data_IF_736467375145
#
_entry.id   IF_736467375145
#
_cell.length_a   1.000
_cell.length_b   1.000
_cell.length_c   1.000
_cell.angle_alpha   90.00
_cell.angle_beta   90.00
_cell.angle_gamma   90.00
#
_symmetry.space_group_name_H-M   'P 1'
#
loop_
_entity.id
_entity.type
_entity.pdbx_description
1 polymer ?
#
# COMPACT_ATOMS: atom_id res chain seq x y z
N UNK A 1 -12.76 39.38 -26.13
CA UNK A 1 -11.78 39.42 -24.86
C UNK A 1 -12.30 38.26 -23.70
N UNK A 2 -11.65 37.59 -23.24
CA UNK A 2 -12.06 36.48 -22.30
C UNK A 2 -12.88 37.68 -20.94
N UNK A 3 -14.00 36.41 -20.32
CA UNK A 3 -14.24 37.32 -19.22
C UNK A 3 -13.78 36.17 -17.84
N UNK A 4 -12.92 36.76 -17.22
CA UNK A 4 -12.77 35.98 -15.97
C UNK A 4 -13.83 35.85 -15.36
N UNK A 5 -14.77 34.55 -14.97
CA UNK A 5 -15.21 34.76 -13.94
C UNK A 5 -15.12 34.26 -12.59
N UNK A 6 -15.26 34.92 -11.51
CA UNK A 6 -14.78 35.07 -9.94
C UNK A 6 -15.92 34.04 -9.37
N UNK A 7 -14.93 32.94 -9.01
CA UNK A 7 -15.54 32.02 -8.25
C UNK A 7 -15.66 32.58 -6.73
N UNK A 8 -16.42 32.68 -6.52
CA UNK A 8 -16.87 33.59 -5.24
C UNK A 8 -16.63 32.41 -3.88
N UNK A 9 -15.65 32.98 -3.03
CA UNK A 9 -15.59 32.16 -1.67
C UNK A 9 -17.08 32.09 -1.05
N UNK A 10 -16.93 30.86 -0.81
CA UNK A 10 -18.86 30.56 0.23
C UNK A 10 -18.97 29.58 1.01
N UNK A 11 -17.73 28.77 1.42
CA UNK A 11 -17.55 27.56 2.15
C UNK A 11 -16.74 27.40 3.38
N UNK A 12 -16.46 28.46 3.69
CA UNK A 12 -15.66 28.39 5.31
C UNK A 12 -17.28 28.43 6.36
N UNK A 13 -17.52 27.13 6.60
CA UNK A 13 -18.58 26.82 7.04
C UNK A 13 -18.50 25.05 7.41
N UNK A 14 -17.71 24.65 6.54
CA UNK A 14 -18.33 22.86 7.22
C UNK A 14 -17.59 22.35 7.81
N UNK A 15 -16.70 23.19 8.98
CA UNK A 15 -15.29 22.25 9.94
C UNK A 15 -16.15 22.16 11.10
N UNK A 16 -18.11 22.30 11.09
CA UNK A 16 -18.15 22.23 12.48
C UNK A 16 -19.26 21.16 12.31
N UNK A 17 -19.34 20.41 13.81
CA UNK A 17 -19.90 18.83 13.97
C UNK A 17 -19.52 18.01 12.50
N UNK A 18 -18.53 17.14 13.11
CA UNK A 18 -19.18 15.39 13.93
C UNK A 18 -18.16 14.96 14.59
N UNK A 19 -17.91 15.71 15.87
CA UNK A 19 -17.43 15.17 17.02
C UNK A 19 -17.78 14.14 17.72
N UNK A 20 -18.54 13.57 17.14
CA UNK A 20 -19.45 12.34 18.35
C UNK A 20 -19.15 11.35 17.64
N UNK A 21 -19.33 10.34 18.59
CA UNK A 21 -19.00 8.43 18.58
C UNK A 21 -19.99 7.45 17.97
N UNK A 22 -19.64 6.57 16.91
CA UNK A 22 -20.97 6.13 16.58
C UNK A 22 -21.73 6.25 15.80
N UNK A 23 -21.94 5.05 14.25
CA UNK A 23 -23.05 5.81 13.14
C UNK A 23 -23.62 6.97 12.97
N UNK A 24 -23.43 7.83 12.39
CA UNK A 24 -24.81 8.69 11.62
C UNK A 24 -24.56 8.09 10.37
N UNK A 25 -26.18 7.79 9.92
CA UNK A 25 -26.06 6.64 8.20
C UNK A 25 -25.89 8.08 7.46
N UNK A 26 -25.81 7.32 6.24
CA UNK A 26 -26.10 8.06 4.57
C UNK A 26 -27.32 8.61 4.76
N UNK A 27 -26.92 10.31 4.80
CA UNK A 27 -27.70 11.30 4.74
C UNK A 27 -29.26 11.08 4.61
N UNK A 28 -30.43 11.09 5.80
CA UNK A 28 -31.79 11.66 5.00
C UNK A 28 -31.49 12.83 5.55
N UNK A 29 -32.43 13.80 4.65
CA UNK A 29 -32.85 15.02 4.51
C UNK A 29 -32.19 16.44 4.44
N UNK A 30 -31.30 16.25 3.16
CA UNK A 30 -31.21 17.55 2.33
C UNK A 30 -32.81 17.86 1.82
N UNK A 31 -33.18 19.09 1.67
CA UNK A 31 -34.00 19.84 1.74
C UNK A 31 -34.28 20.05 -0.05
N UNK A 32 -35.84 20.42 -0.61
CA UNK A 32 -35.81 20.63 -1.94
C UNK A 32 -35.27 21.54 -2.15
N UNK A 33 -34.13 21.44 -3.90
CA UNK A 33 -33.59 21.92 -4.27
C UNK A 33 -32.29 22.33 -4.57
N UNK A 34 -31.60 21.42 -3.13
CA UNK A 34 -30.19 21.06 -2.73
C UNK A 34 -29.41 20.73 -3.40
N UNK A 35 -28.58 20.78 -3.47
CA UNK A 35 -27.18 20.27 -4.69
C UNK A 35 -26.86 18.85 -4.19
N UNK A 36 -26.55 17.55 -5.10
CA UNK A 36 -26.08 16.62 -5.28
C UNK A 36 -24.54 16.25 -5.08
N UNK A 37 -23.78 16.18 -3.86
CA UNK A 37 -22.41 16.31 -3.60
C UNK A 37 -21.43 14.90 -3.38
N UNK A 38 -20.43 15.05 -3.95
CA UNK A 38 -19.73 13.76 -3.68
C UNK A 38 -18.14 14.28 -3.05
N UNK A 39 -18.15 13.85 -2.08
CA UNK A 39 -17.04 13.79 -1.49
C UNK A 39 -15.73 12.61 -1.52
N UNK A 40 -14.73 12.61 -1.96
CA UNK A 40 -13.50 11.66 -1.70
C UNK A 40 -13.12 12.01 -1.16
N UNK A 41 -12.46 10.88 -0.02
CA UNK A 41 -11.60 11.00 0.58
C UNK A 41 -10.42 9.83 0.23
N UNK A 42 -9.05 10.08 0.05
CA UNK A 42 -7.93 8.80 0.22
C UNK A 42 -7.51 9.16 1.41
N UNK A 43 -7.22 8.05 2.34
CA UNK A 43 -6.91 8.26 3.34
C UNK A 43 -4.95 8.36 2.64
N UNK A 44 -4.78 9.29 3.44
CA UNK A 44 -3.29 9.94 3.66
C UNK A 44 -2.55 10.76 2.59
N UNK A 45 -1.78 11.13 1.98
CA UNK A 45 -1.12 11.87 0.79
C UNK A 45 -0.56 12.49 0.98
N UNK A 46 1.35 12.82 1.54
CA UNK A 46 2.05 13.96 1.03
C UNK A 46 3.18 13.58 0.23
N UNK A 47 3.12 13.12 -0.98
CA UNK A 47 4.45 13.43 -1.74
C UNK A 47 4.16 14.35 -3.12
N UNK A 48 5.32 14.75 -3.28
CA UNK A 48 5.58 16.02 -4.65
C UNK A 48 6.33 15.22 -6.00
N UNK A 49 6.22 13.69 -5.57
CA UNK A 49 6.93 13.09 -6.88
C UNK A 49 6.13 12.42 -7.74
N UNK A 50 6.10 12.38 -8.96
CA UNK A 50 5.80 12.31 -10.26
C UNK A 50 6.23 10.93 -10.90
N UNK A 51 6.79 9.99 -10.31
CA UNK A 51 7.72 9.10 -11.20
C UNK A 51 6.49 8.11 -10.85
N UNK A 52 6.64 7.16 -12.64
CA UNK A 52 5.98 6.03 -12.76
C UNK A 52 6.15 5.13 -11.39
N UNK A 53 5.41 4.77 -10.54
CA UNK A 53 5.05 3.81 -9.40
C UNK A 53 6.39 4.30 -8.83
N UNK A 54 5.75 5.06 -7.29
CA UNK A 54 6.81 5.25 -6.07
C UNK A 54 7.87 3.65 -5.43
N UNK A 55 8.86 3.83 -5.23
CA UNK A 55 9.50 2.71 -4.29
C UNK A 55 9.26 3.10 -3.20
N UNK A 56 8.72 1.70 -2.40
CA UNK A 56 8.77 1.41 -0.76
C UNK A 56 10.03 2.06 -0.24
N UNK A 57 10.19 2.81 0.27
CA UNK A 57 11.75 2.69 0.87
C UNK A 57 11.30 3.06 2.36
N UNK A 58 10.39 3.23 3.32
CA UNK A 58 9.73 3.21 4.14
C UNK A 58 8.06 2.97 4.68
N UNK A 59 8.00 2.75 5.70
CA UNK A 59 6.86 2.78 6.28
C UNK A 59 5.74 3.95 6.42
N UNK A 60 6.43 4.99 5.70
CA UNK A 60 5.96 6.46 5.77
C UNK A 60 4.94 6.41 5.01
N UNK A 61 3.84 6.65 5.24
CA UNK A 61 2.08 6.71 4.15
C UNK A 61 2.11 8.06 3.67
N UNK A 62 3.06 8.10 2.56
CA UNK A 62 3.38 8.84 1.19
C UNK A 62 2.84 8.15 0.41
N UNK A 63 1.89 8.87 -0.58
CA UNK A 63 1.25 8.09 -1.63
C UNK A 63 1.55 9.01 -2.85
N UNK A 64 1.60 7.94 -4.09
CA UNK A 64 1.91 8.35 -5.92
C UNK A 64 0.65 8.25 -6.35
N UNK A 65 -0.16 9.03 -6.36
CA UNK A 65 -1.57 9.33 -7.38
C UNK A 65 -1.25 10.37 -8.04
N UNK A 66 -2.14 10.23 -9.10
CA UNK A 66 -1.87 11.59 -10.27
C UNK A 66 -3.23 11.48 -10.52
N UNK A 67 -4.55 10.22 -10.76
CA UNK A 67 -5.71 10.29 -10.52
C UNK A 67 -6.34 9.77 -10.08
N UNK A 68 -7.45 10.55 -9.61
CA UNK A 68 -8.52 9.48 -9.29
C UNK A 68 -9.85 9.55 -9.68
N UNK A 69 -10.26 8.56 -10.03
CA UNK A 69 -11.87 8.57 -10.67
C UNK A 69 -12.89 7.96 -9.87
N UNK A 70 -14.16 8.65 -10.44
CA UNK A 70 -15.59 8.48 -9.54
C UNK A 70 -16.06 7.73 -10.49
N UNK A 71 -16.48 6.24 -10.63
CA UNK A 71 -18.25 5.81 -11.19
C UNK A 71 -19.20 6.21 -10.42
N UNK A 72 -20.26 6.89 -10.95
CA UNK A 72 -22.03 6.84 -10.20
C UNK A 72 -22.70 5.57 -11.13
N UNK A 73 -22.90 4.61 -10.21
CA UNK A 73 -22.90 3.29 -11.26
C UNK A 73 -24.85 2.95 -10.29
N UNK A 74 -25.64 2.82 -11.43
CA UNK A 74 -26.75 2.29 -10.86
C UNK A 74 -26.65 1.00 -10.57
N UNK A 75 -27.17 0.71 -9.47
CA UNK A 75 -27.16 -0.43 -8.36
C UNK A 75 -27.89 -1.62 -8.60
N UNK A 76 -28.83 -1.57 -9.91
CA UNK A 76 -29.22 -2.33 -10.28
C UNK A 76 -28.67 -3.35 -11.84
N UNK A 77 -28.03 -2.63 -12.45
CA UNK A 77 -28.19 -2.46 -14.14
C UNK A 77 -26.51 -2.51 -14.21
N UNK A 78 -25.59 -1.72 -13.69
CA UNK A 78 -24.44 -1.33 -12.99
C UNK A 78 -24.23 -0.84 -14.40
N UNK A 79 -25.15 0.38 -14.60
CA UNK A 79 -24.76 0.93 -16.03
C UNK A 79 -24.30 2.33 -15.44
N UNK A 80 -23.07 2.91 -15.65
CA UNK A 80 -22.11 4.27 -15.45
C UNK A 80 -23.40 5.23 -15.65
N UNK A 81 -23.59 6.29 -15.32
CA UNK A 81 -24.53 7.46 -14.96
C UNK A 81 -23.85 8.67 -15.10
N UNK A 82 -22.53 8.70 -14.43
CA UNK A 82 -21.54 9.79 -15.10
C UNK A 82 -20.37 8.86 -13.85
N UNK A 83 -19.62 9.77 -14.94
CA UNK A 83 -17.86 9.77 -14.18
C UNK A 83 -17.46 10.86 -14.09
N UNK A 84 -16.37 11.13 -13.34
CA UNK A 84 -15.84 12.36 -12.68
C UNK A 84 -14.16 11.99 -12.55
N UNK A 85 -13.21 12.86 -13.22
CA UNK A 85 -11.86 12.47 -13.01
C UNK A 85 -10.99 13.41 -12.24
N UNK A 86 -10.71 13.40 -11.45
CA UNK A 86 -9.76 14.46 -10.55
C UNK A 86 -7.76 13.96 -10.58
N UNK A 87 -7.53 14.92 -11.73
CA UNK A 87 -6.16 14.96 -12.47
C UNK A 87 -5.26 15.87 -11.45
N UNK A 88 -3.91 15.53 -11.37
CA UNK A 88 -3.17 16.33 -11.03
C UNK A 88 -3.77 16.41 -9.00
N UNK A 89 -4.28 15.11 -8.66
CA UNK A 89 -4.41 14.67 -7.17
C UNK A 89 -4.36 15.36 -6.10
N UNK A 90 -2.85 15.31 -5.96
CA UNK A 90 -1.81 16.10 -5.06
C UNK A 90 -2.11 17.77 -4.92
N UNK A 91 -2.72 18.17 -6.09
CA UNK A 91 -2.71 19.86 -6.24
C UNK A 91 -4.08 20.02 -6.41
N UNK A 92 -4.55 19.49 -6.76
CA UNK A 92 -6.57 19.04 -6.91
C UNK A 92 -7.45 18.32 -5.59
N UNK A 93 -6.53 18.28 -4.59
CA UNK A 93 -7.12 17.78 -3.42
C UNK A 93 -6.38 18.54 -2.23
N UNK A 94 -7.53 19.26 -0.69
CA UNK A 94 -7.03 19.61 -0.05
C UNK A 94 -6.66 18.72 1.17
N UNK A 95 -5.88 18.71 2.49
CA UNK A 95 -5.21 17.91 3.26
C UNK A 95 -6.76 18.21 4.48
N UNK A 96 -6.77 17.06 5.08
CA UNK A 96 -7.71 16.78 6.09
C UNK A 96 -6.73 15.91 7.56
N UNK A 97 -7.81 15.90 8.57
CA UNK A 97 -7.00 14.96 9.77
C UNK A 97 -5.65 15.49 9.84
N UNK A 98 -5.37 14.73 10.75
CA UNK A 98 -3.43 14.98 11.14
C UNK A 98 -2.90 13.83 10.72
N UNK A 99 -2.80 13.27 9.84
CA UNK A 99 -2.23 12.10 9.17
C UNK A 99 -1.86 12.48 7.75
N UNK A 100 -1.60 13.62 7.11
CA UNK A 100 -1.93 13.36 5.87
C UNK A 100 -2.88 13.43 4.47
N UNK A 101 -4.42 13.04 5.13
CA UNK A 101 -5.44 12.90 4.64
C UNK A 101 -5.52 13.57 3.39
N UNK A 102 -5.47 12.63 2.31
CA UNK A 102 -6.31 14.05 1.12
C UNK A 102 -7.52 13.79 0.48
N UNK A 103 -8.73 14.52 0.50
CA UNK A 103 -10.08 15.36 0.26
C UNK A 103 -10.05 16.01 -1.15
N UNK A 104 -11.67 16.08 -1.97
CA UNK A 104 -12.16 16.98 -1.98
C UNK A 104 -13.46 16.37 -2.52
N UNK A 105 -14.37 17.70 -2.76
CA UNK A 105 -15.44 17.63 -2.94
C UNK A 105 -15.83 17.80 -4.39
N UNK A 106 -17.04 17.33 -5.16
CA UNK A 106 -17.91 18.19 -6.39
C UNK A 106 -18.98 17.94 -6.27
N UNK A 107 -20.02 18.53 -7.04
CA UNK A 107 -21.56 18.72 -7.55
C UNK A 107 -21.62 18.67 -8.59
N UNK A 108 -22.73 17.32 -8.09
CA UNK A 108 -22.86 16.58 -9.84
C UNK A 108 -24.09 18.04 -10.68
N UNK A 109 -23.17 18.63 -11.73
CA UNK A 109 -23.66 19.37 -12.93
C UNK A 109 -25.14 19.29 -13.54
N UNK A 110 -25.47 17.74 -13.23
CA UNK A 110 -26.67 17.35 -13.34
C UNK A 110 -27.63 15.84 -12.65
N UNK A 111 -27.99 16.64 -11.66
CA UNK A 111 -29.04 15.59 -10.86
C UNK A 111 -29.38 14.47 -11.44
N UNK A 112 -29.02 13.53 -10.79
CA UNK A 112 -29.11 11.35 -10.97
C UNK A 112 -30.93 11.98 -10.89
N UNK A 113 -31.63 11.16 -11.87
CA UNK A 113 -33.07 10.52 -11.84
C UNK A 113 -33.54 9.92 -10.14
N UNK A 114 -34.72 9.53 -9.87
CA UNK A 114 -34.78 9.05 -9.07
C UNK A 114 -34.71 7.55 -9.13
N UNK A 115 -34.20 6.57 -8.05
CA UNK A 115 -33.25 5.27 -7.93
C UNK A 115 -32.11 4.85 -7.51
N UNK A 116 -31.74 3.73 -7.30
CA UNK A 116 -30.80 3.61 -6.37
C UNK A 116 -29.09 3.56 -7.40
N UNK A 117 -28.29 3.77 -6.50
CA UNK A 117 -27.06 4.17 -7.05
C UNK A 117 -26.04 3.52 -6.08
N UNK A 118 -24.98 3.11 -6.44
CA UNK A 118 -23.73 2.86 -5.89
C UNK A 118 -22.27 3.88 -6.17
N UNK A 119 -21.28 4.29 -5.11
CA UNK A 119 -20.87 5.12 -6.14
C UNK A 119 -19.15 4.40 -6.03
N UNK A 120 -18.11 4.20 -6.74
CA UNK A 120 -16.94 3.63 -6.77
C UNK A 120 -15.88 4.15 -7.51
N UNK A 121 -14.41 4.38 -6.08
CA UNK A 121 -13.69 5.52 -6.73
C UNK A 121 -12.40 4.66 -6.82
N UNK A 122 -11.44 5.12 -7.48
CA UNK A 122 -10.23 4.17 -7.92
C UNK A 122 -8.80 5.52 -8.33
N UNK A 123 -7.89 5.40 -7.21
CA UNK A 123 -6.98 6.66 -7.39
C UNK A 123 -5.64 5.55 -7.71
N UNK A 124 -5.02 5.96 -8.78
CA UNK A 124 -3.54 5.50 -9.49
C UNK A 124 -2.99 6.41 -9.96
N UNK A 125 -1.56 6.17 -10.12
CA UNK A 125 -0.81 6.82 -11.44
C UNK A 125 -0.75 6.37 -12.61
N UNK A 126 -1.88 7.51 -13.61
CA UNK A 126 -2.19 7.02 -15.10
C UNK A 126 -0.85 6.53 -15.60
N UNK A 127 0.20 7.19 -15.96
CA UNK A 127 1.29 6.88 -16.54
C UNK A 127 2.61 6.12 -16.47
N UNK A 128 2.64 5.06 -17.21
CA UNK A 128 3.46 3.83 -17.18
C UNK A 128 3.32 2.93 -15.95
N UNK A 129 1.84 2.89 -15.34
CA UNK A 129 1.46 1.80 -14.49
C UNK A 129 1.36 0.42 -15.36
N UNK A 130 2.38 -0.19 -14.46
CA UNK A 130 2.32 -1.46 -14.34
C UNK A 130 0.95 -2.57 -14.30
N UNK A 131 -0.11 -2.03 -14.34
CA UNK A 131 -1.51 -2.76 -14.33
C UNK A 131 -2.19 -2.67 -16.13
N UNK A 132 -1.23 -1.92 -16.46
CA UNK A 132 -2.06 -1.61 -17.98
C UNK A 132 -3.07 -0.62 -17.75
N UNK A 133 -4.35 -0.86 -18.56
CA UNK A 133 -5.54 -0.06 -18.79
C UNK A 133 -6.34 -0.17 -17.97
N UNK A 134 -6.12 0.15 -16.46
CA UNK A 134 -7.13 0.59 -15.52
C UNK A 134 -8.60 0.64 -16.13
N UNK A 135 -8.80 1.69 -16.39
CA UNK A 135 -10.44 2.30 -16.87
C UNK A 135 -11.24 0.99 -18.05
N UNK A 136 -10.13 0.80 -18.98
CA UNK A 136 -11.07 -0.36 -19.91
C UNK A 136 -11.18 -1.08 -19.03
N UNK A 137 -10.58 -1.95 -17.55
CA UNK A 137 -10.93 -2.90 -17.25
C UNK A 137 -12.12 -3.00 -15.85
N UNK A 138 -12.21 -1.40 -15.49
CA UNK A 138 -13.57 -0.92 -15.31
C UNK A 138 -14.97 -0.83 -15.41
N UNK A 139 -14.84 0.09 -17.16
CA UNK A 139 -15.99 -0.14 -17.25
C UNK A 139 -16.14 -1.18 -18.71
N UNK A 140 -17.00 -1.83 -19.30
CA UNK A 140 -17.01 -2.87 -20.49
C UNK A 140 -18.39 -1.97 -21.72
N UNK A 141 -17.71 -1.18 -22.09
CA UNK A 141 -19.11 -0.30 -22.81
C UNK A 141 -19.75 1.21 -21.78
N UNK A 142 -21.04 0.79 -21.55
CA UNK A 142 -21.10 1.13 -20.23
C UNK A 142 -21.51 0.77 -18.99
N UNK A 143 -21.19 -0.56 -19.01
CA UNK A 143 -21.30 -1.30 -17.29
C UNK A 143 -19.98 -1.52 -16.83
N UNK A 144 -19.97 -1.26 -15.81
CA UNK A 144 -19.26 -0.76 -14.59
C UNK A 144 -18.75 -2.56 -13.91
N UNK A 145 -17.55 -2.82 -13.81
CA UNK A 145 -16.66 -4.31 -13.02
C UNK A 145 -16.73 -3.86 -11.84
N UNK A 146 -17.76 -4.58 -10.82
CA UNK A 146 -17.79 -4.76 -9.48
C UNK A 146 -16.46 -5.38 -9.03
N UNK A 147 -16.27 -6.15 -9.64
CA UNK A 147 -14.67 -6.93 -9.32
C UNK A 147 -13.15 -7.06 -10.45
N UNK A 148 -13.08 -6.02 -10.73
CA UNK A 148 -12.54 -5.33 -12.25
C UNK A 148 -11.11 -6.34 -11.79
N UNK A 149 -10.37 -7.08 -12.89
CA UNK A 149 -9.39 -7.83 -12.66
C UNK A 149 -8.43 -7.27 -13.22
N UNK A 150 -7.28 -6.41 -12.55
CA UNK A 150 -6.15 -5.41 -12.96
C UNK A 150 -4.84 -6.83 -13.46
N UNK A 151 -4.32 -7.25 -14.27
CA UNK A 151 -3.23 -8.31 -14.52
C UNK A 151 -2.08 -7.06 -14.45
N UNK A 152 -0.97 -7.24 -13.90
CA UNK A 152 0.32 -6.74 -14.36
C UNK A 152 0.87 -6.94 -15.78
N UNK A 153 1.62 -6.66 -16.66
CA UNK A 153 2.12 -6.66 -17.15
C UNK A 153 3.23 -7.65 -17.34
N UNK A 154 3.42 -7.91 -18.79
CA UNK A 154 4.65 -9.15 -18.24
C UNK A 154 6.30 -9.31 -17.62
N UNK A 155 6.37 -7.97 -17.26
CA UNK A 155 7.55 -7.44 -16.60
C UNK A 155 7.55 -6.72 -15.38
N UNK A 156 6.28 -6.14 -15.10
CA UNK A 156 6.05 -5.19 -14.30
C UNK A 156 5.88 -5.20 -12.91
N UNK A 157 6.67 -4.78 -11.91
CA UNK A 157 5.64 -4.71 -10.17
C UNK A 157 4.70 -4.16 -9.83
N UNK A 158 3.94 -5.32 -9.08
CA UNK A 158 3.33 -4.51 -8.63
C UNK A 158 3.29 -2.99 -7.89
N UNK A 159 1.68 -1.99 -7.94
CA UNK A 159 2.09 -1.30 -7.70
C UNK A 159 1.07 -0.28 -6.96
N UNK A 160 1.21 0.52 -6.13
CA UNK A 160 0.24 1.51 -4.55
C UNK A 160 -0.94 2.01 -5.66
N UNK A 161 -2.35 1.54 -5.57
CA UNK A 161 -3.46 1.63 -6.15
C UNK A 161 -4.13 1.57 -5.02
N UNK A 162 -5.40 2.74 -5.04
CA UNK A 162 -6.11 2.50 -4.10
C UNK A 162 -7.60 2.62 -4.56
N UNK A 163 -8.48 2.40 -3.56
CA UNK A 163 -10.20 2.00 -4.31
C UNK A 163 -11.00 2.24 -3.14
N UNK A 164 -12.38 2.33 -3.05
CA UNK A 164 -13.18 2.38 -2.22
C UNK A 164 -14.89 2.57 -2.87
N UNK A 165 -16.15 2.00 -2.05
CA UNK A 165 -17.18 1.93 -2.55
C UNK A 165 -18.27 2.09 -1.39
N UNK A 166 -19.31 3.15 -1.73
CA UNK A 166 -20.23 3.27 -1.16
C UNK A 166 -21.13 1.76 -0.97
N UNK A 167 -21.73 1.55 0.25
CA UNK A 167 -23.03 0.63 0.11
C UNK A 167 -24.14 1.05 -0.96
N UNK A 168 -25.11 0.34 -1.29
CA UNK A 168 -26.11 0.71 -2.63
C UNK A 168 -27.00 2.17 -1.55
N UNK A 169 -27.42 3.50 -2.10
CA UNK A 169 -28.05 4.44 -1.53
C UNK A 169 -29.31 5.12 -2.59
N UNK A 170 -30.36 5.46 -1.81
CA UNK A 170 -31.60 5.80 -2.66
C UNK A 170 -31.59 6.84 -2.91
N UNK A 171 -31.51 7.61 -4.63
CA UNK A 171 -31.47 9.00 -4.57
C UNK A 171 -33.09 9.60 -5.13
N UNK A 172 -33.43 10.62 -3.99
CA UNK A 172 -34.52 11.39 -5.06
C UNK A 172 -34.17 12.68 -5.47
N UNK A 173 -34.31 12.58 -6.97
CA UNK A 173 -33.96 13.58 -7.90
C UNK A 173 -34.38 15.18 -7.31
N UNK A 174 -35.45 15.16 -7.09
CA UNK A 174 -35.99 16.35 -6.08
C UNK A 174 -35.08 17.43 -5.24
N UNK A 175 -34.17 16.27 -4.10
CA UNK A 175 -33.11 16.66 -2.99
C UNK A 175 -32.12 16.51 -3.36
N UNK A 176 -31.17 17.10 -2.66
CA UNK A 176 -30.09 16.98 -2.66
C UNK A 176 -29.18 15.86 -1.40
N UNK A 177 -28.11 15.24 -2.08
CA UNK A 177 -27.87 14.48 -0.68
C UNK A 177 -26.06 14.97 -0.96
N UNK A 178 -25.39 14.21 0.25
CA UNK A 178 -23.56 14.04 0.56
C UNK A 178 -23.50 13.23 0.72
N UNK A 179 -22.84 12.50 0.08
CA UNK A 179 -21.86 10.82 0.11
C UNK A 179 -20.97 10.97 0.16
N UNK A 180 -20.13 10.23 0.57
CA UNK A 180 -18.26 9.76 1.05
C UNK A 180 -18.32 9.07 0.23
N UNK A 181 -17.11 8.81 -0.27
CA UNK A 181 -16.19 7.53 -0.83
C UNK A 181 -14.51 7.69 0.11
N UNK A 182 -13.97 6.93 0.71
CA UNK A 182 -12.81 6.36 1.35
C UNK A 182 -12.14 5.72 0.56
N UNK A 183 -10.99 5.83 0.34
CA UNK A 183 -10.38 4.73 -0.77
C UNK A 183 -9.18 4.56 -0.25
N UNK A 184 -9.10 2.92 -0.08
CA UNK A 184 -7.62 2.10 0.79
C UNK A 184 -6.75 1.67 -0.21
N UNK A 185 -5.74 1.15 0.55
CA UNK A 185 -5.04 0.70 -0.67
C UNK A 185 -4.97 -0.32 -0.88
N UNK A 186 -4.97 -1.33 -2.13
CA UNK A 186 -5.58 -2.36 -2.70
C UNK A 186 -4.68 -3.35 -2.65
N UNK A 187 -3.08 -2.87 -2.37
CA UNK A 187 -1.89 -3.70 -2.39
C UNK A 187 -0.90 -4.06 -1.11
N UNK A 188 -0.84 -4.85 -0.47
CA UNK A 188 0.22 -5.19 0.50
C UNK A 188 1.64 -4.56 0.36
N UNK A 189 2.29 -4.22 1.33
CA UNK A 189 4.35 -3.83 1.13
C UNK A 189 4.96 -4.64 1.96
N UNK A 190 6.02 -4.75 1.03
CA UNK A 190 7.17 -5.75 2.01
C UNK A 190 8.47 -5.05 2.15
N UNK A 191 9.22 -5.58 2.99
CA UNK A 191 10.59 -4.75 2.91
C UNK A 191 11.47 -5.48 3.40
N UNK A 192 12.86 -5.49 3.30
CA UNK A 192 14.10 -5.72 4.28
C UNK A 192 15.24 -5.08 4.36
N UNK A 193 15.29 -4.41 5.68
CA UNK A 193 16.16 -3.61 5.75
C UNK A 193 17.01 -4.21 6.77
N UNK A 194 18.69 -4.29 6.28
CA UNK A 194 19.24 -4.96 6.88
C UNK A 194 20.91 -5.15 7.05
N UNK A 195 21.43 -5.23 8.44
CA UNK A 195 22.92 -4.92 8.89
C UNK A 195 23.23 -6.40 9.01
N UNK A 196 24.87 -6.48 9.01
CA UNK A 196 25.69 -7.59 9.81
C UNK A 196 25.31 -8.60 8.46
N UNK A 197 25.97 -8.35 7.33
CA UNK A 197 25.39 -9.28 6.30
C UNK A 197 26.76 -10.28 6.65
N UNK A 198 25.91 -11.59 6.65
CA UNK A 198 27.12 -12.79 6.71
C UNK A 198 28.12 -13.32 5.63
N UNK A 199 29.04 -12.80 5.40
CA UNK A 199 30.20 -13.02 4.13
C UNK A 199 30.41 -14.71 3.87
N UNK A 200 29.26 -15.18 3.09
CA UNK A 200 29.68 -16.61 2.45
C UNK A 200 30.22 -16.19 1.08
N UNK A 201 31.31 -16.91 0.78
CA UNK A 201 31.80 -17.08 -0.50
C UNK A 201 31.05 -17.15 -1.94
N UNK A 202 30.99 -16.57 -2.42
CA UNK A 202 30.33 -16.09 -3.89
C UNK A 202 28.62 -16.03 -4.02
N UNK A 203 28.17 -15.49 -2.45
CA UNK A 203 27.12 -14.85 -1.92
C UNK A 203 27.00 -13.77 -2.69
N UNK A 204 26.00 -13.06 -3.01
CA UNK A 204 25.87 -11.72 -3.52
C UNK A 204 24.86 -10.98 -3.84
N UNK A 205 23.88 -11.89 -3.41
CA UNK A 205 22.11 -11.40 -3.65
C UNK A 205 21.25 -11.67 -2.41
N UNK A 206 21.36 -10.91 -1.59
CA UNK A 206 19.80 -11.60 -0.84
C UNK A 206 18.32 -11.09 -1.43
N UNK A 207 17.61 -11.53 -1.08
CA UNK A 207 15.95 -12.09 -1.32
C UNK A 207 14.55 -12.52 -0.81
N UNK A 208 14.19 -11.65 -0.63
CA UNK A 208 12.57 -12.18 0.12
C UNK A 208 11.84 -13.23 -0.98
N UNK A 209 11.81 -14.14 -0.45
CA UNK A 209 10.76 -15.10 -1.47
C UNK A 209 9.73 -15.64 -0.33
N UNK A 210 8.60 -15.65 -0.81
CA UNK A 210 7.07 -16.57 -0.46
C UNK A 210 7.08 -18.14 -0.15
N UNK A 211 5.57 -18.33 0.03
CA UNK A 211 5.10 -19.54 -0.20
C UNK A 211 4.09 -19.42 -1.56
N UNK A 212 3.83 -18.09 -1.65
CA UNK A 212 2.63 -17.94 -2.90
C UNK A 212 3.02 -16.36 -3.23
N UNK A 213 2.42 -16.08 -4.80
CA UNK A 213 2.62 -15.05 -5.36
C UNK A 213 1.14 -14.64 -6.64
N UNK A 214 0.64 -13.39 -6.92
CA UNK A 214 -0.19 -13.26 -7.20
C UNK A 214 0.07 -11.91 -8.36
N UNK A 215 -0.57 -11.90 -9.47
CA UNK A 215 -0.47 -11.09 -11.21
C UNK A 215 -1.71 -10.97 -11.52
N UNK A 216 -2.67 -10.83 -10.55
CA UNK A 216 -3.90 -10.47 -11.02
C UNK A 216 -4.77 -9.45 -9.71
N UNK A 217 -4.99 -8.64 -9.54
CA UNK A 217 -5.33 -7.79 -8.45
C UNK A 217 -7.04 -7.66 -8.85
N UNK A 218 -7.53 -7.96 -7.93
CA UNK A 218 -9.21 -7.43 -8.22
C UNK A 218 -10.18 -6.30 -7.24
N UNK A 219 -9.95 -5.70 -7.98
CA UNK A 219 -10.71 -4.57 -7.05
C UNK A 219 -12.21 -4.64 -6.75
N UNK A 220 -12.43 -4.69 -5.59
CA UNK A 220 -13.39 -5.42 -5.04
C UNK A 220 -13.90 -5.67 -3.73
N UNK A 221 -14.46 -5.98 -2.88
CA UNK A 221 -14.45 -6.34 -1.68
C UNK A 221 -14.20 -5.01 -0.91
N UNK A 222 -14.55 -4.09 -0.82
CA UNK A 222 -13.76 -2.97 -0.08
C UNK A 222 -14.27 -2.41 1.08
N UNK A 223 -13.26 -2.59 1.58
CA UNK A 223 -13.55 -2.30 3.57
C UNK A 223 -13.20 -0.83 3.57
N UNK A 224 -14.07 0.17 3.57
CA UNK A 224 -13.98 1.36 3.83
C UNK A 224 -13.56 2.08 5.49
N UNK A 225 -12.25 1.43 5.30
CA UNK A 225 -11.71 1.79 6.58
C UNK A 225 -11.48 3.41 6.67
N UNK A 226 -12.01 4.31 7.33
CA UNK A 226 -11.51 5.65 7.98
C UNK A 226 -10.27 5.23 9.07
N UNK A 227 -8.96 5.16 8.91
CA UNK A 227 -8.23 4.73 9.94
C UNK A 227 -7.49 6.54 10.39
N UNK A 228 -7.24 6.22 11.69
CA UNK A 228 -6.83 7.65 12.73
C UNK A 228 -5.23 7.37 13.24
N UNK A 229 -4.50 6.22 12.65
CA UNK A 229 -3.09 5.72 12.98
C UNK A 229 -2.89 4.78 12.43
N UNK A 230 -1.46 4.31 11.99
CA UNK A 230 -0.53 3.87 11.19
C UNK A 230 -0.68 2.46 11.58
N UNK A 231 -1.85 2.06 12.03
CA UNK A 231 -1.86 0.07 12.02
C UNK A 231 -1.47 -0.37 13.61
N UNK A 232 -0.53 0.62 14.54
CA UNK A 232 0.09 -0.27 15.93
C UNK A 232 -1.17 0.35 16.01
N UNK A 233 -1.11 -0.93 17.01
CA UNK A 233 -2.74 -1.06 18.24
C UNK A 233 -3.78 -0.66 17.32
N UNK A 234 -4.25 -1.49 15.95
CA UNK A 234 -5.43 -1.07 15.63
C UNK A 234 -5.83 -3.08 15.41
N UNK A 235 -7.16 -2.69 15.81
CA UNK A 235 -7.79 -4.01 15.84
C UNK A 235 -8.40 -4.35 14.58
N UNK A 236 -7.74 -5.39 13.63
CA UNK A 236 -7.76 -5.43 12.68
C UNK A 236 -8.82 -6.38 12.74
N UNK A 237 -10.08 -6.50 12.27
CA UNK A 237 -11.73 -7.05 12.31
C UNK A 237 -11.74 -7.28 11.10
N UNK A 238 -11.43 -7.34 9.85
CA UNK A 238 -11.89 -7.90 8.47
C UNK A 238 -10.43 -7.28 8.17
N UNK A 239 -9.78 -8.70 6.81
CA UNK A 239 -8.95 -8.33 5.59
C UNK A 239 -9.39 -8.89 4.93
N UNK A 240 -8.65 -8.74 3.72
CA UNK A 240 -8.86 -9.09 2.24
C UNK A 240 -7.49 -9.61 1.36
N UNK A 241 -7.31 -10.79 0.94
CA UNK A 241 -6.48 -11.28 0.11
C UNK A 241 -7.60 -11.19 -1.18
N UNK A 242 -7.52 -10.14 -2.01
CA UNK A 242 -7.72 -9.98 -3.10
C UNK A 242 -6.67 -10.15 -4.49
N UNK A 243 -5.55 -10.86 -4.47
CA UNK A 243 -4.91 -11.44 -5.87
C UNK A 243 -5.79 -12.98 -6.29
N UNK A 244 -5.22 -13.01 -7.69
CA UNK A 244 -4.85 -14.22 -7.92
C UNK A 244 -3.74 -14.69 -9.25
N UNK A 245 -3.18 -15.81 -9.43
CA UNK A 245 -2.89 -16.27 -10.46
C UNK A 245 -2.96 -17.19 -11.43
N UNK A 246 -2.98 -16.82 -12.95
CA UNK A 246 -3.71 -17.74 -13.92
C UNK A 246 -3.35 -19.00 -14.25
N UNK A 247 -1.71 -18.36 -15.07
CA UNK A 247 -0.84 -19.34 -15.33
C UNK A 247 0.62 -18.99 -15.24
N UNK A 248 1.59 -18.71 -14.43
CA UNK A 248 2.72 -18.77 -14.10
C UNK A 248 3.28 -19.64 -12.41
N UNK A 249 4.62 -19.58 -12.80
CA UNK A 249 5.34 -20.29 -11.60
C UNK A 249 6.11 -19.46 -11.72
N UNK A 250 6.37 -18.11 -11.63
CA UNK A 250 7.79 -17.33 -10.88
C UNK A 250 8.79 -17.65 -9.45
N UNK A 251 9.85 -17.20 -9.68
CA UNK A 251 10.49 -17.47 -8.63
C UNK A 251 10.07 -16.96 -7.40
N UNK A 252 8.56 -16.97 -6.46
CA UNK A 252 8.38 -16.19 -5.66
C UNK A 252 9.15 -15.23 -5.21
N UNK A 253 9.83 -14.35 -6.00
CA UNK A 253 10.66 -13.56 -4.95
C UNK A 253 10.02 -12.06 -5.21
N UNK A 254 9.77 -11.50 -3.88
CA UNK A 254 8.89 -10.17 -3.64
C UNK A 254 9.99 -9.12 -3.49
N UNK A 255 11.61 -9.62 -3.20
CA UNK A 255 12.42 -8.38 -3.02
C UNK A 255 13.49 -8.72 -3.76
N UNK A 256 14.70 -8.51 -3.95
CA UNK A 256 15.95 -8.40 -4.75
C UNK A 256 16.89 -7.34 -4.72
N UNK A 257 17.63 -7.63 -3.46
CA UNK A 257 19.48 -7.17 -3.31
C UNK A 257 20.32 -7.25 -3.90
N UNK A 258 21.16 -6.72 -4.50
CA UNK A 258 22.04 -6.92 -4.87
C UNK A 258 23.61 -6.02 -4.04
N UNK A 259 24.25 -7.20 -3.39
CA UNK A 259 25.19 -6.69 -2.26
C UNK A 259 26.30 -5.93 -3.38
N UNK A 260 26.34 -5.83 -4.20
CA UNK A 260 28.03 -5.60 -5.42
C UNK A 260 26.78 -3.97 -5.61
N UNK A 261 25.56 -3.63 -5.54
CA UNK A 261 25.50 -2.10 -5.22
C UNK A 261 25.67 -1.72 -4.20
N UNK A 262 26.03 -2.01 -2.76
CA UNK A 262 25.36 -1.77 -1.78
C UNK A 262 27.07 -1.60 -0.83
N UNK A 263 27.92 -2.76 -1.30
CA UNK A 263 28.98 -2.56 -1.21
C UNK A 263 30.17 -2.51 -1.83
N UNK A 264 32.02 -1.92 -2.01
CA UNK A 264 32.70 -1.99 -2.60
C UNK A 264 33.34 -3.21 -3.17
N UNK A 265 33.46 -4.06 -2.07
CA UNK A 265 33.68 -5.45 -2.54
C UNK A 265 33.03 -6.26 -1.08
N UNK A 266 32.38 -7.66 -1.54
CA UNK A 266 32.59 -8.87 -0.81
C UNK A 266 33.60 -9.42 -0.47
N UNK A 267 33.64 -9.00 0.86
CA UNK A 267 34.98 -9.71 1.44
C UNK A 267 34.93 -9.82 3.19
N UNK A 268 35.42 -10.70 3.70
CA UNK A 268 36.01 -10.83 5.33
C UNK A 268 37.31 -10.60 5.33
N UNK A 269 37.93 -9.70 5.87
CA UNK A 269 39.30 -9.10 6.16
C UNK A 269 39.93 -9.45 7.35
N UNK A 270 38.27 -9.51 7.97
CA UNK A 270 39.15 -9.11 9.24
C UNK A 270 39.06 -10.62 10.58
N UNK A 271 38.54 -11.39 9.55
CA UNK A 271 37.88 -12.50 9.98
C UNK A 271 36.65 -12.81 11.29
N UNK A 272 35.82 -11.63 11.20
CA UNK A 272 34.66 -11.96 12.01
C UNK A 272 33.33 -12.94 10.96
N UNK A 273 33.59 -12.83 10.07
CA UNK A 273 32.03 -13.91 8.99
C UNK A 273 31.21 -12.86 8.89
N UNK A 274 31.32 -11.40 7.92
CA UNK A 274 30.41 -11.01 8.04
C UNK A 274 31.00 -9.93 6.85
N UNK A 275 30.74 -9.38 6.07
CA UNK A 275 30.73 -8.31 4.66
C UNK A 275 31.49 -6.89 5.28
N UNK A 276 32.76 -7.09 5.32
CA UNK A 276 32.86 -6.26 5.65
C UNK A 276 32.64 -4.78 5.09
N UNK A 277 32.11 -3.79 6.20
CA UNK A 277 31.97 -2.53 5.78
C UNK A 277 33.35 -1.40 6.08
N UNK A 278 34.54 -1.86 6.16
CA UNK A 278 35.56 -0.99 6.31
C UNK A 278 35.55 0.21 6.96
N UNK A 279 36.69 0.79 7.57
CA UNK A 279 36.86 1.84 8.25
C UNK A 279 36.02 3.09 8.09
N UNK A 280 35.33 3.61 8.83
CA UNK A 280 34.76 4.51 8.72
C UNK A 280 33.80 4.32 7.51
N UNK A 281 33.01 3.22 7.45
CA UNK A 281 32.23 2.49 6.07
C UNK A 281 32.85 2.51 4.94
N UNK A 282 34.28 2.87 4.92
CA UNK A 282 34.39 3.77 3.57
C UNK A 282 34.35 2.03 2.14
N UNK A 283 34.14 0.87 2.75
CA UNK A 283 33.59 -0.09 1.72
C UNK A 283 32.38 -0.67 1.48
N UNK A 284 31.60 0.46 2.08
CA UNK A 284 30.31 0.68 1.82
C UNK A 284 29.68 1.75 0.90
N UNK A 285 28.52 1.84 0.49
CA UNK A 285 27.96 2.72 -0.55
C UNK A 285 26.47 2.57 -0.69
N UNK A 286 25.46 3.99 -0.51
CA UNK A 286 24.26 4.40 -0.59
C UNK A 286 24.46 3.78 -2.31
N UNK A 287 23.74 2.90 -3.17
CA UNK A 287 22.70 2.49 -4.78
C UNK A 287 22.37 4.29 -5.07
N UNK A 288 22.71 4.27 -5.99
CA UNK A 288 21.95 5.36 -6.94
C UNK A 288 20.72 5.08 -7.48
N UNK A 289 19.56 4.90 -6.78
CA UNK A 289 18.57 4.34 -6.95
C UNK A 289 17.33 5.36 -6.43
N UNK A 290 18.02 6.23 -5.53
CA UNK A 290 17.43 7.24 -4.91
C UNK A 290 18.17 8.37 -4.63
N UNK A 291 17.86 9.86 -5.31
CA UNK A 291 19.06 10.90 -4.78
C UNK A 291 18.48 12.09 -3.24
N UNK A 292 17.32 11.04 -2.71
CA UNK A 292 16.95 11.63 -1.35
C UNK A 292 17.40 10.55 0.04
N UNK A 293 16.22 9.26 -0.41
CA UNK A 293 16.67 8.75 1.05
C UNK A 293 17.88 8.92 0.93
N UNK A 294 17.96 8.46 2.93
CA UNK A 294 19.27 8.36 3.80
C UNK A 294 19.32 6.44 4.14
N UNK A 295 20.43 5.83 4.38
CA UNK A 295 20.60 5.15 5.11
C UNK A 295 21.45 4.51 5.70
N UNK A 296 21.08 4.10 7.22
CA UNK A 296 22.28 3.83 8.34
C UNK A 296 23.48 3.04 7.43
N UNK A 297 24.59 3.77 7.44
CA UNK A 297 25.83 3.07 7.06
C UNK A 297 26.27 1.68 7.42
N UNK A 298 26.54 1.02 6.50
CA UNK A 298 26.96 -0.56 6.68
C UNK A 298 25.11 -1.61 6.12
N UNK A 299 24.28 -0.93 6.23
CA UNK A 299 23.08 -1.57 5.98
C UNK A 299 22.84 -1.79 4.63
N UNK A 300 22.09 -2.70 4.01
CA UNK A 300 21.17 -2.66 2.79
C UNK A 300 19.55 -2.99 2.85
N UNK A 301 19.00 -1.58 1.65
CA UNK A 301 17.12 -1.73 1.37
C UNK A 301 17.13 -2.43 0.53
N UNK A 302 15.77 -2.83 0.24
CA UNK A 302 14.83 -3.22 -1.05
C UNK A 302 13.95 -3.07 -0.56
N UNK A 303 12.68 -3.02 -1.28
CA UNK A 303 10.96 -3.08 -0.78
C UNK A 303 10.01 -2.82 -1.91
N UNK A 304 9.19 -3.34 -1.94
CA UNK A 304 8.10 -3.73 -3.14
C UNK A 304 6.76 -3.29 -2.62
N UNK A 305 5.76 -3.05 -3.29
CA UNK A 305 4.21 -3.45 -3.53
C UNK A 305 4.28 -4.74 -3.89
N UNK A 306 3.58 -5.46 -3.01
CA UNK A 306 3.03 -7.02 -3.65
C UNK A 306 1.15 -7.02 -3.84
N UNK A 307 0.85 -7.97 -4.73
CA UNK A 307 -0.64 -7.77 -5.35
C UNK A 307 -0.49 -9.14 -3.94
N UNK A 308 -1.71 -8.78 -2.68
CA UNK A 308 -2.16 -9.96 -1.56
C UNK A 308 -2.25 -11.09 -1.81
N UNK A 309 -1.67 -12.58 -1.50
CA UNK A 309 -1.86 -14.02 -1.52
C UNK A 309 -1.79 -14.55 0.05
N UNK A 310 -2.74 -15.56 -0.37
CA UNK A 310 -3.32 -16.63 0.89
C UNK A 310 -2.09 -17.79 1.06
N UNK A 311 -2.18 -17.99 2.40
CA UNK A 311 -0.97 -18.91 2.65
C UNK A 311 -1.14 -20.47 2.03
N UNK A 312 0.13 -20.98 2.15
CA UNK A 312 -0.11 -22.34 1.53
C UNK A 312 -0.19 -23.88 2.78
N UNK A 313 -1.01 -23.79 3.44
CA UNK A 313 -0.86 -24.68 3.92
C UNK A 313 -0.09 -24.39 5.54
N UNK A 314 0.95 -25.33 5.51
CA UNK A 314 2.03 -25.62 5.54
C UNK A 314 3.63 -25.34 6.18
N UNK A 315 3.55 -24.55 4.57
CA UNK A 315 4.11 -23.91 3.76
C UNK A 315 4.61 -22.22 4.52
N UNK A 316 6.41 -22.01 5.15
CA UNK A 316 6.22 -20.83 5.71
C UNK A 316 5.98 -19.34 4.84
N UNK A 317 5.40 -18.37 5.02
CA UNK A 317 5.01 -17.68 4.24
C UNK A 317 6.01 -16.80 3.98
N UNK A 318 6.93 -16.30 4.44
CA UNK A 318 7.46 -15.60 3.75
C UNK A 318 9.08 -16.42 4.49
N UNK A 319 10.47 -16.09 3.72
CA UNK A 319 12.41 -16.70 3.86
C UNK A 319 12.76 -15.51 3.08
N UNK A 320 13.62 -14.91 4.53
CA UNK A 320 15.03 -14.15 3.80
C UNK A 320 16.13 -15.16 3.17
N UNK A 321 16.33 -14.84 2.18
CA UNK A 321 17.46 -15.57 1.17
C UNK A 321 18.82 -15.48 0.90
N UNK A 322 20.00 -15.49 0.82
CA UNK A 322 21.42 -15.27 1.14
C UNK A 322 21.64 -16.04 -0.25
N UNK A 323 21.81 -15.67 -1.45
CA UNK A 323 21.85 -16.12 -2.73
C UNK A 323 23.68 -15.92 -3.33
N UNK A 324 24.19 -16.43 -4.52
CA UNK A 324 24.47 -16.59 -5.51
C UNK A 324 23.26 -15.54 -6.47
N UNK A 325 24.55 -14.92 -7.59
CA UNK A 325 23.24 -14.16 -8.28
C UNK A 325 22.96 -14.52 -9.59
N UNK A 326 21.01 -14.16 -9.29
CA UNK A 326 19.92 -14.42 -9.93
C UNK A 326 19.73 -15.56 -9.30
N UNK A 327 19.72 -15.37 -7.67
CA UNK A 327 19.01 -16.70 -7.07
C UNK A 327 19.65 -18.14 -7.41
N UNK A 328 20.36 -18.08 -7.68
CA UNK A 328 21.14 -19.50 -8.27
C UNK A 328 21.37 -20.68 -7.60
N UNK A 329 21.85 -20.34 -6.44
CA UNK A 329 22.35 -21.12 -5.33
C UNK A 329 21.77 -20.69 -3.91
N UNK A 330 21.26 -21.12 -3.31
CA UNK A 330 21.32 -20.65 -1.72
C UNK A 330 22.13 -21.00 -0.91
N UNK A 331 22.60 -19.71 -0.47
CA UNK A 331 23.80 -20.10 0.98
C UNK A 331 23.16 -19.81 2.34
N UNK A 332 22.43 -19.18 2.44
CA UNK A 332 21.86 -19.27 3.83
C UNK A 332 20.24 -18.82 3.47
N UNK A 333 19.57 -19.30 4.32
CA UNK A 333 18.52 -18.85 4.73
C UNK A 333 17.58 -18.65 6.04
N UNK A 334 17.05 -17.76 6.45
CA UNK A 334 15.87 -17.82 7.53
C UNK A 334 14.69 -17.96 7.01
N UNK A 335 13.88 -18.08 8.00
CA UNK A 335 12.08 -18.41 7.92
C UNK A 335 11.83 -16.66 8.56
N UNK A 336 10.79 -16.07 8.18
CA UNK A 336 9.92 -14.73 8.18
C UNK A 336 9.24 -14.89 9.06
N UNK A 337 9.00 -14.50 10.31
CA UNK A 337 7.73 -14.81 11.20
C UNK A 337 6.91 -13.35 11.33
N UNK A 338 6.03 -13.31 11.43
CA UNK A 338 5.00 -12.58 12.19
C UNK A 338 5.51 -12.27 13.91
N UNK A 339 5.56 -11.29 14.72
CA UNK A 339 5.67 -11.21 16.26
C UNK A 339 5.10 -12.15 17.14
N UNK A 340 6.12 -12.81 17.37
CA UNK A 340 5.55 -14.22 19.11
C UNK A 340 4.24 -13.12 19.65
N UNK A 341 4.18 -11.78 19.96
CA UNK A 341 3.20 -10.94 20.50
C UNK A 341 1.95 -11.11 19.74
N UNK A 342 2.14 -11.09 18.14
CA UNK A 342 1.02 -10.61 17.53
C UNK A 342 -0.22 -12.06 17.33
N UNK A 343 -1.20 -11.91 18.22
CA UNK A 343 -2.44 -12.70 18.28
C UNK A 343 -3.65 -12.30 17.50
N UNK A 344 -3.04 -12.05 16.13
CA UNK A 344 -4.28 -11.20 15.40
C UNK A 344 -5.27 -12.70 14.94
N UNK A 345 -6.97 -11.96 15.19
CA UNK A 345 -7.80 -12.76 15.05
C UNK A 345 -8.98 -12.14 14.45
N UNK A 346 -9.27 -12.21 12.77
CA UNK A 346 -9.94 -11.22 11.96
C UNK A 346 -11.02 -12.03 10.87
N UNK A 347 -11.58 -11.29 10.41
CA UNK A 347 -12.68 -11.93 8.80
C UNK A 347 -11.78 -12.11 7.71
N UNK A 348 -11.18 -12.91 7.57
CA UNK A 348 -10.40 -12.84 6.05
C UNK A 348 -11.73 -12.84 4.85
N UNK A 349 -11.60 -12.41 3.69
CA UNK A 349 -12.32 -12.23 2.66
C UNK A 349 -10.82 -12.41 1.13
N UNK A 350 -11.21 -13.76 1.05
CA UNK A 350 -10.23 -14.51 -0.44
C UNK A 350 -11.18 -14.45 -1.89
N UNK A 351 -10.82 -14.08 -3.10
CA UNK A 351 -10.42 -14.19 -3.95
C UNK A 351 -10.69 -15.60 -4.55
N UNK A 352 -11.51 -16.15 -4.73
CA UNK A 352 -11.16 -17.70 -5.12
C UNK A 352 -11.74 -17.97 -6.75
N UNK A 353 -11.11 -16.74 -7.74
CA UNK A 353 -10.85 -16.72 -9.09
C UNK A 353 -12.11 -16.61 -9.71
N UNK A 354 -13.66 -16.58 -9.05
CA UNK A 354 -14.87 -15.49 -9.53
C UNK A 354 -15.29 -14.77 -8.87
N UNK A 355 -15.50 -15.11 -7.13
CA UNK A 355 -15.92 -14.06 -6.24
C UNK A 355 -14.97 -14.38 -5.10
N UNK A 356 -15.09 -13.19 -3.97
CA UNK A 356 -14.57 -13.43 -2.60
C UNK A 356 -15.60 -14.31 -2.24
N UNK A 357 -14.84 -14.80 -1.26
CA UNK A 357 -15.80 -15.95 -0.21
C UNK A 357 -16.48 -15.05 0.71
N UNK A 358 -17.43 -15.98 1.66
CA UNK A 358 -18.61 -14.94 2.36
C UNK A 358 -18.11 -14.57 4.01
N UNK A 359 -16.63 -14.61 3.57
CA UNK A 359 -15.43 -14.70 5.45
C UNK A 359 -15.39 -15.18 5.77
N UNK A 360 -14.11 -16.07 6.38
CA UNK A 360 -13.50 -16.73 7.39
C UNK A 360 -13.12 -16.12 8.37
N UNK A 361 -13.15 -16.79 9.97
CA UNK A 361 -12.24 -16.06 11.00
C UNK A 361 -11.42 -17.32 11.15
N UNK A 362 -9.95 -16.17 10.82
CA UNK A 362 -8.24 -16.76 10.97
C UNK A 362 -7.89 -15.76 12.02
N UNK A 363 -7.24 -16.88 12.30
CA UNK A 363 -6.20 -16.64 13.73
C UNK A 363 -4.85 -16.91 12.89
N UNK A 364 -3.93 -16.02 12.72
CA UNK A 364 -2.49 -16.19 12.11
C UNK A 364 -1.77 -17.11 12.84
N UNK A 365 -0.69 -18.04 12.18
CA UNK A 365 0.46 -18.46 12.90
C UNK A 365 1.44 -17.66 12.68
N UNK A 366 2.77 -17.69 13.34
CA UNK A 366 4.05 -16.89 13.45
C UNK A 366 4.59 -17.52 11.89
N UNK A 367 4.27 -18.52 11.26
CA UNK A 367 4.72 -18.92 10.20
C UNK A 367 3.92 -18.78 9.36
N UNK A 368 2.98 -19.13 9.23
CA UNK A 368 2.06 -19.61 8.47
C UNK A 368 0.95 -18.20 8.31
N UNK A 369 0.98 -17.27 7.76
CA UNK A 369 0.26 -15.91 7.82
C UNK A 369 -0.06 -15.61 6.21
N UNK A 370 -1.23 -15.02 6.16
CA UNK A 370 -1.58 -14.84 5.02
C UNK A 370 -0.54 -13.15 4.83
N UNK A 371 -0.30 -12.55 3.43
CA UNK A 371 -0.03 -11.31 3.08
C UNK A 371 -1.45 -10.37 2.41
N UNK A 372 -2.12 -9.93 3.14
CA UNK A 372 -3.28 -9.12 2.96
C UNK A 372 -2.97 -7.68 2.61
N UNK A 373 -3.93 -6.95 1.78
CA UNK A 373 -4.00 -5.36 1.88
C UNK A 373 -3.92 -4.59 2.86
N UNK A 374 -3.66 -3.35 2.07
CA UNK A 374 -3.41 -2.35 3.37
C UNK A 374 -2.17 -2.05 4.27
N UNK A 375 -1.59 -3.74 4.45
CA UNK A 375 -0.98 -3.97 5.37
C UNK A 375 0.61 -3.75 4.73
N UNK A 376 1.54 -3.57 6.01
CA UNK A 376 3.15 -3.38 5.87
C UNK A 376 3.60 -4.66 6.49
N UNK A 377 4.56 -5.84 5.65
CA UNK A 377 5.47 -6.67 6.47
C UNK A 377 6.68 -6.38 6.37
N UNK A 378 7.93 -5.62 7.42
CA UNK A 378 9.14 -5.52 7.42
C UNK A 378 10.31 -5.84 8.04
N UNK A 379 11.33 -6.40 7.24
CA UNK A 379 12.07 -6.66 8.20
C UNK A 379 13.47 -5.57 8.71
N UNK A 380 13.41 -5.41 10.22
CA UNK A 380 14.13 -4.01 10.35
C UNK A 380 12.98 -3.03 10.47
N UNK A 381 13.28 -2.06 11.29
CA UNK A 381 12.64 -1.02 11.42
C UNK A 381 12.49 0.19 10.47
N UNK A 382 12.01 1.12 9.28
CA UNK A 382 12.27 2.23 8.73
C UNK A 382 10.98 3.22 8.59
N UNK A 383 11.00 4.07 8.80
CA UNK A 383 9.73 5.03 9.34
C UNK A 383 10.01 5.81 8.43
N UNK A 384 10.87 6.62 8.03
CA UNK A 384 10.38 7.34 6.90
C UNK A 384 11.86 7.33 5.57
N UNK A 385 11.62 7.86 4.16
CA UNK A 385 12.50 7.92 3.14
C UNK A 385 14.07 8.62 3.67
N UNK A 386 13.82 9.71 4.10
CA UNK A 386 14.75 10.07 4.46
C UNK A 386 15.17 10.47 5.90
N UNK A 387 15.37 9.61 7.17
CA UNK A 387 15.93 9.66 8.41
C UNK A 387 17.15 10.60 8.87
N UNK A 388 18.10 10.10 7.91
CA UNK A 388 19.34 11.50 7.83
C UNK A 388 19.15 12.61 7.46
N UNK A 389 18.42 13.25 7.06
CA UNK A 389 17.68 14.29 5.93
C UNK A 389 18.63 14.97 5.32
N UNK A 390 19.02 14.37 4.40
CA UNK A 390 20.11 14.09 3.28
C UNK A 390 21.67 14.02 3.42
N UNK A 391 21.42 12.92 4.41
CA UNK A 391 23.25 12.46 4.44
C UNK A 391 23.27 11.15 5.30
N UNK A 392 23.40 10.19 5.10
CA UNK A 392 23.61 8.69 5.21
C UNK A 392 24.25 8.43 7.08
N UNK A 393 23.29 8.11 7.64
CA UNK A 393 23.81 8.12 9.35
C UNK A 393 24.21 7.36 9.67
N UNK A 394 25.28 7.59 10.50
CA UNK A 394 26.19 6.60 11.70
C UNK A 394 25.02 5.76 12.69
N UNK A 395 25.75 4.15 12.16
CA UNK A 395 24.57 3.03 12.95
C UNK A 395 24.31 3.19 14.79
N UNK A 396 23.35 3.38 15.24
CA UNK A 396 22.82 3.36 16.56
C UNK A 396 22.93 4.94 16.73
N UNK A 397 22.33 5.59 15.70
CA UNK A 397 21.88 7.20 16.23
C UNK A 397 20.38 8.02 16.21
N UNK A 398 19.68 6.71 15.40
CA UNK A 398 18.81 7.10 15.08
C UNK A 398 17.58 5.71 16.02
N UNK A 399 16.50 6.26 16.24
CA UNK A 399 15.93 4.95 16.77
C UNK A 399 14.64 4.58 15.87
N UNK A 400 14.27 5.36 15.07
CA UNK A 400 13.61 5.44 13.98
C UNK A 400 13.91 4.80 12.23
N UNK A 401 15.17 4.39 12.31
CA UNK A 401 16.32 3.58 11.35
C UNK A 401 17.01 2.50 12.00
N UNK A 402 16.28 1.74 12.19
CA UNK A 402 17.25 0.13 12.84
C UNK A 402 16.82 -1.14 11.91
N UNK A 403 17.58 -0.91 10.95
CA UNK A 403 17.97 -2.54 10.54
C UNK A 403 18.16 -3.38 11.04
N UNK A 404 17.73 -4.90 10.66
CA UNK A 404 17.99 -5.86 11.61
C UNK A 404 18.94 -6.33 11.35
N UNK A 405 19.66 -7.07 12.17
CA UNK A 405 20.92 -7.86 12.25
C UNK A 405 20.94 -9.15 11.46
N UNK A 406 21.35 -9.40 10.92
CA UNK A 406 21.61 -11.06 10.03
C UNK A 406 22.80 -11.66 10.33
N UNK A 407 23.45 -11.20 11.88
CA UNK A 407 24.75 -11.87 12.31
C UNK A 407 23.99 -12.57 13.78
N UNK A 408 23.50 -11.97 14.35
CA UNK A 408 22.33 -12.44 15.77
C UNK A 408 20.86 -13.39 15.42
N UNK A 409 20.39 -13.72 16.65
CA UNK A 409 19.00 -13.84 16.40
C UNK A 409 18.16 -13.21 17.39
N UNK A 410 16.94 -12.58 17.43
CA UNK A 410 15.96 -12.04 18.14
C UNK A 410 16.01 -10.42 18.30
N UNK A 411 16.10 -9.36 18.22
CA UNK A 411 15.50 -8.11 18.13
C UNK A 411 14.55 -7.78 18.00
N UNK A 412 13.65 -7.09 18.48
CA UNK A 412 11.71 -6.73 18.42
C UNK A 412 12.07 -5.14 18.59
N UNK A 413 12.49 -3.89 18.10
CA UNK A 413 12.25 -2.87 18.58
C UNK A 413 11.48 -2.09 17.94
N UNK A 414 10.50 -1.26 18.42
CA UNK A 414 9.37 -0.70 17.75
C UNK A 414 8.68 0.80 17.61
N UNK A 415 8.84 1.81 16.80
CA UNK A 415 8.18 2.61 16.60
C UNK A 415 7.72 3.37 15.50
N UNK A 416 6.26 4.43 15.09
CA UNK A 416 6.60 5.60 14.17
C UNK A 416 4.97 5.06 13.58
N UNK A 417 4.56 6.62 13.41
CA UNK A 417 3.11 7.06 12.53
C UNK A 417 3.63 7.33 11.14
N UNK A 418 2.59 7.53 10.34
CA UNK A 418 1.04 7.70 9.95
C UNK A 418 0.78 7.40 8.61
N UNK A 419 -0.12 6.87 7.80
CA UNK A 419 -1.02 5.28 7.98
C UNK A 419 -0.79 4.00 7.10
N UNK A 420 -0.64 2.90 7.55
CA UNK A 420 -1.35 1.39 7.16
C UNK A 420 -2.64 0.79 8.00
N UNK A 421 -3.21 -0.07 7.50
CA UNK A 421 -4.09 -0.98 8.50
C UNK A 421 -3.67 -1.51 9.42
N UNK A 422 -2.68 -2.07 9.22
CA UNK A 422 -1.55 -2.78 10.25
C UNK A 422 0.07 -2.77 9.61
N UNK A 423 0.92 -2.60 10.44
CA UNK A 423 1.96 -3.05 10.01
C UNK A 423 2.42 -4.41 10.93
N UNK A 424 4.03 -5.07 10.59
CA UNK A 424 3.90 -7.02 11.08
C UNK A 424 5.96 -5.82 10.98
N UNK A 425 6.36 -6.26 12.19
CA UNK A 425 7.95 -5.92 12.45
C UNK A 425 8.17 -7.45 12.15
N UNK A 426 8.94 -7.94 11.45
CA UNK A 426 8.72 -9.30 11.15
C UNK A 426 10.37 -10.13 12.21
N UNK A 427 10.13 -11.36 12.52
CA UNK A 427 11.02 -11.62 13.60
C UNK A 427 11.94 -12.69 12.41
N UNK A 428 13.05 -12.67 12.66
CA UNK A 428 14.46 -14.14 12.24
C UNK A 428 14.28 -15.71 12.52
N UNK A 429 14.37 -16.23 12.34
CA UNK A 429 14.80 -17.98 12.66
C UNK A 429 15.52 -18.54 11.71
#
# INVERSE_FOLDING_TARGET
MKKTYVIGMALMGSLAFCACTGNQSAGDGLGEGAEQEITLAVANGNSTSTRAGRPLLSSEAKQNIDKVIVYVVDASTKEVKHTEEVTNWQSSSEEYGTNDGRFTSFVLDTKLPTGDYQLFAVGYQSQGSSYGDIESALVSGSTFQENAVLPLTADGPAEEIFAGSTESFHVDQAKGFKQRVVLNRQVAGVYVYAKEVPFIAGATELRLVASNENNRLVLGQFVNLELDNNGFGNSIQTAVVNGYSQESAFDKTLVKIDLNEWFTAIEDTDGNGLIDTGVEYANWKKPGFSETATFEKGSVFGGAFVIPFAKVGEEQTLKLQLTTAGGSEVKREWNVNLPSTETNTYTLYTWNGASFGEGESVTEDAHHYNIVRNHLYGLGSRTMDDPGTGTDPEPGIDEDDDPISLNNKHELELIVNDNWEAIHDMELD
#
